data_IF_843608221688
#
_entry.id   IF_843608221688
#
_cell.length_a   1.000
_cell.length_b   1.000
_cell.length_c   1.000
_cell.angle_alpha   90.00
_cell.angle_beta   90.00
_cell.angle_gamma   90.00
#
_symmetry.space_group_name_H-M   'P 1'
#
loop_
_entity.id
_entity.type
_entity.pdbx_description
1 polymer ?
#
# COMPACT_ATOMS: atom_id res chain seq x y z
N UNK A 1 -14.70 34.70 -16.02
CA UNK A 1 -14.06 33.47 -15.28
C UNK A 1 -15.72 32.40 -13.98
N UNK A 2 -16.25 32.05 -14.84
CA UNK A 2 -17.11 31.03 -14.06
C UNK A 2 -16.35 30.20 -12.27
N UNK A 3 -16.01 31.01 -11.58
CA UNK A 3 -15.60 30.47 -10.18
C UNK A 3 -16.54 29.18 -10.47
N UNK A 4 -15.67 28.09 -10.46
CA UNK A 4 -16.65 26.68 -10.62
C UNK A 4 -17.32 26.95 -8.91
N UNK A 5 -18.25 25.90 -8.93
CA UNK A 5 -19.07 26.42 -7.57
C UNK A 5 -18.70 24.88 -7.17
N UNK A 6 -18.49 24.96 -5.97
CA UNK A 6 -17.78 23.66 -5.44
C UNK A 6 -19.00 23.27 -4.86
N UNK A 7 -19.40 21.29 -4.91
CA UNK A 7 -20.57 20.82 -4.03
C UNK A 7 -19.73 19.81 -3.52
N UNK A 8 -20.58 19.65 -2.42
CA UNK A 8 -20.23 18.90 -1.18
C UNK A 8 -21.24 17.63 -1.39
N UNK A 9 -20.30 16.50 -1.06
CA UNK A 9 -21.21 15.12 -1.14
C UNK A 9 -21.03 14.48 0.39
N UNK A 10 -22.23 14.25 1.05
CA UNK A 10 -21.91 13.95 2.70
C UNK A 10 -21.91 12.30 2.27
N UNK A 11 -20.80 12.23 3.17
CA UNK A 11 -20.49 10.46 3.64
C UNK A 11 -20.63 10.36 4.99
N UNK A 12 -21.34 9.09 5.83
CA UNK A 12 -21.58 9.39 7.06
C UNK A 12 -20.64 8.93 7.38
N UNK A 13 -19.95 9.54 8.38
CA UNK A 13 -19.25 8.93 9.34
C UNK A 13 -19.44 8.56 10.95
N UNK A 14 -18.93 7.22 11.75
CA UNK A 14 -18.82 6.62 12.69
C UNK A 14 -17.39 5.84 13.01
N UNK A 15 -16.98 7.31 14.37
CA UNK A 15 -15.96 6.30 14.93
C UNK A 15 -15.92 5.05 16.11
N UNK A 16 -15.30 4.07 15.17
CA UNK A 16 -15.26 2.58 15.90
C UNK A 16 -14.21 1.90 16.94
N UNK A 17 -14.47 1.57 17.69
CA UNK A 17 -13.22 1.35 19.00
C UNK A 17 -13.89 1.09 20.29
N UNK A 18 -12.59 1.19 21.10
CA UNK A 18 -11.43 1.44 20.89
C UNK A 18 -10.91 -0.01 20.10
N UNK A 19 -9.85 0.47 19.09
CA UNK A 19 -9.06 -1.27 18.57
C UNK A 19 -7.61 -1.18 19.45
N UNK A 20 -7.45 -2.54 20.51
CA UNK A 20 -6.27 -2.20 20.86
C UNK A 20 -4.70 -2.60 19.90
N UNK A 21 -3.77 -1.74 19.70
CA UNK A 21 -2.87 -1.94 18.63
C UNK A 21 -1.76 -2.08 19.74
N UNK A 22 -0.97 -2.85 19.47
CA UNK A 22 0.73 -3.27 19.75
C UNK A 22 1.55 -3.30 18.92
N UNK A 23 2.45 -2.20 18.43
CA UNK A 23 3.35 -2.25 17.73
C UNK A 23 4.55 -1.15 17.57
N UNK A 24 5.71 -1.27 17.23
CA UNK A 24 6.89 -0.60 17.97
C UNK A 24 6.50 0.67 18.06
N UNK A 25 6.39 1.48 17.26
CA UNK A 25 5.27 2.69 17.28
C UNK A 25 4.43 3.44 17.97
N UNK A 26 3.31 2.15 18.04
CA UNK A 26 2.19 2.63 19.09
C UNK A 26 1.89 1.67 19.70
N UNK A 27 1.17 1.58 20.94
CA UNK A 27 0.80 0.69 21.66
C UNK A 27 -0.15 0.87 22.60
N UNK A 28 -1.25 1.50 22.28
CA UNK A 28 -2.73 2.08 22.57
C UNK A 28 -3.88 1.95 22.41
N UNK A 29 -4.58 1.75 22.76
CA UNK A 29 -6.40 1.72 22.30
C UNK A 29 -6.84 3.23 21.55
N UNK A 30 -6.90 2.94 20.31
CA UNK A 30 -7.54 3.53 19.14
C UNK A 30 -8.86 3.55 18.65
N UNK A 31 -9.83 4.46 18.83
CA UNK A 31 -11.03 4.67 17.75
C UNK A 31 -10.49 5.01 16.20
N UNK A 32 -10.94 4.24 15.24
CA UNK A 32 -10.78 4.51 14.30
C UNK A 32 -12.54 5.51 13.29
N UNK A 33 -12.12 6.71 12.40
CA UNK A 33 -13.05 7.03 12.42
C UNK A 33 -13.21 6.09 10.66
N UNK A 34 -14.55 5.88 10.41
CA UNK A 34 -14.77 4.79 9.23
C UNK A 34 -16.27 5.70 8.24
N UNK A 35 -16.24 6.51 7.01
CA UNK A 35 -16.59 7.34 6.13
C UNK A 35 -17.69 5.81 5.44
N UNK A 36 -18.87 5.36 5.24
CA UNK A 36 -19.27 4.57 4.88
C UNK A 36 -20.92 5.09 4.28
N UNK A 37 -21.42 4.64 3.51
CA UNK A 37 -22.78 3.82 2.88
C UNK A 37 -22.83 2.84 3.39
N UNK A 38 -22.24 2.05 2.96
CA UNK A 38 -22.44 0.82 3.73
C UNK A 38 -22.28 0.68 5.17
N UNK A 39 -23.80 0.85 5.52
CA UNK A 39 -23.81 1.23 7.51
C UNK A 39 -23.57 -0.02 8.29
N UNK A 40 -23.77 -1.57 7.61
CA UNK A 40 -23.02 -2.86 8.21
C UNK A 40 -21.85 -3.05 8.31
N UNK A 41 -20.34 -2.32 8.05
CA UNK A 41 -19.49 -2.24 8.23
C UNK A 41 -19.20 -1.93 9.79
N UNK A 42 -19.72 -0.31 10.74
CA UNK A 42 -19.62 -0.08 11.49
C UNK A 42 -19.77 -1.28 12.37
N UNK A 43 -20.86 -1.85 12.85
CA UNK A 43 -21.21 -2.91 13.93
C UNK A 43 -20.62 -4.03 13.78
N UNK A 44 -19.73 -4.39 12.45
CA UNK A 44 -19.25 -5.39 12.37
C UNK A 44 -17.55 -5.05 12.45
N UNK A 45 -17.17 -4.16 11.80
CA UNK A 45 -15.81 -3.64 12.79
C UNK A 45 -15.58 -3.07 13.90
N UNK A 46 -16.81 -3.45 14.99
CA UNK A 46 -16.49 -2.52 16.30
C UNK A 46 -16.99 -4.30 16.81
N UNK A 47 -17.16 -5.50 16.17
CA UNK A 47 -17.33 -6.62 17.38
C UNK A 47 -16.27 -6.80 17.02
N UNK A 48 -15.15 -6.93 15.77
CA UNK A 48 -13.46 -7.00 15.63
C UNK A 48 -13.27 -6.34 16.68
N UNK A 49 -13.49 -5.21 16.61
CA UNK A 49 -12.29 -4.10 17.88
C UNK A 49 -12.68 -5.04 19.46
N UNK A 50 -13.64 -5.49 19.45
CA UNK A 50 -14.64 -5.99 20.53
C UNK A 50 -13.41 -7.24 21.33
N UNK A 51 -13.23 -8.22 20.17
CA UNK A 51 -12.57 -9.42 20.08
C UNK A 51 -10.84 -9.02 20.28
N UNK A 52 -10.33 -8.08 19.61
CA UNK A 52 -9.10 -7.68 20.05
C UNK A 52 -8.68 -7.41 21.15
N UNK A 53 -9.27 -6.52 21.95
CA UNK A 53 -9.12 -6.12 22.82
C UNK A 53 -9.50 -7.28 24.05
N UNK A 54 -10.12 -8.18 23.99
CA UNK A 54 -10.45 -9.55 25.02
C UNK A 54 -9.26 -10.69 24.40
N UNK A 55 -8.10 -10.52 23.40
CA UNK A 55 -7.17 -11.37 23.54
C UNK A 55 -6.24 -10.70 23.44
N UNK A 56 -5.80 -9.41 23.77
CA UNK A 56 -4.46 -8.61 24.12
C UNK A 56 -4.05 -7.48 23.09
N UNK A 57 -4.55 -7.73 22.16
CA UNK A 57 -4.61 -6.79 21.08
C UNK A 57 -4.20 -7.17 19.57
N UNK A 58 -3.82 -6.17 18.94
CA UNK A 58 -3.77 -6.25 17.31
C UNK A 58 -1.95 -6.01 17.21
N UNK A 59 -1.05 -7.45 17.27
CA UNK A 59 0.34 -6.69 16.81
C UNK A 59 0.24 -6.30 15.62
N UNK A 60 1.02 -5.24 15.71
CA UNK A 60 1.43 -4.77 14.08
C UNK A 60 2.97 -4.48 14.08
N UNK A 61 3.36 -5.17 12.39
CA UNK A 61 4.49 -5.09 12.20
C UNK A 61 4.71 -4.32 11.00
N UNK A 62 5.98 -3.29 11.03
CA UNK A 62 6.17 -2.44 9.21
C UNK A 62 7.01 -3.17 8.91
N UNK A 63 7.03 -4.02 7.69
CA UNK A 63 7.94 -4.99 7.30
C UNK A 63 8.92 -3.92 6.20
N UNK A 64 8.54 -3.30 5.67
CA UNK A 64 9.26 -2.28 4.60
C UNK A 64 8.12 -1.03 4.35
N UNK A 65 8.79 0.04 4.03
CA UNK A 65 8.51 1.40 3.41
C UNK A 65 9.65 2.21 2.59
N UNK A 66 8.35 2.15 1.52
CA UNK A 66 8.74 3.12 0.02
C UNK A 66 7.95 3.59 -0.90
N UNK A 67 8.38 4.62 -1.33
CA UNK A 67 7.53 5.01 -2.79
C UNK A 67 8.02 4.84 -3.58
N UNK A 68 7.43 4.38 -4.59
CA UNK A 68 8.22 4.27 -6.18
C UNK A 68 7.51 5.16 -7.47
N UNK A 69 8.20 5.32 -8.32
CA UNK A 69 7.60 5.88 -9.53
C UNK A 69 8.92 5.17 -10.63
N UNK A 70 8.02 5.06 -11.83
CA UNK A 70 8.76 4.54 -12.85
C UNK A 70 9.04 5.16 -14.57
N UNK A 71 9.86 5.53 -14.82
CA UNK A 71 9.98 6.25 -16.54
C UNK A 71 10.69 5.18 -17.30
N UNK A 72 10.18 5.50 -18.56
CA UNK A 72 10.68 4.62 -19.90
C UNK A 72 11.53 5.64 -20.53
N UNK A 73 12.56 4.99 -21.05
CA UNK A 73 13.51 5.38 -21.81
C UNK A 73 14.05 4.55 -22.81
N UNK A 74 13.83 5.28 -24.40
CA UNK A 74 13.93 3.88 -25.44
C UNK A 74 15.41 4.28 -26.15
N UNK A 75 16.11 2.71 -25.90
CA UNK A 75 17.22 2.91 -26.85
C UNK A 75 17.00 2.54 -28.46
N UNK A 76 18.58 2.56 -28.90
CA UNK A 76 18.32 1.70 -30.34
C UNK A 76 17.44 0.19 -30.70
N UNK A 77 18.23 -0.73 -29.46
CA UNK A 77 17.88 -2.15 -29.73
C UNK A 77 18.15 -2.66 -28.02
N UNK A 78 17.87 -3.93 -27.75
CA UNK A 78 17.54 -4.30 -26.11
C UNK A 78 19.44 -4.52 -25.90
N UNK A 79 20.04 -4.74 -26.60
CA UNK A 79 21.07 -4.47 -26.44
C UNK A 79 22.15 -3.67 -25.91
N UNK A 80 21.62 -1.87 -26.59
CA UNK A 80 22.20 -0.82 -25.82
C UNK A 80 21.33 -0.32 -24.28
N UNK A 81 19.90 -0.96 -24.65
CA UNK A 81 18.68 -0.68 -23.45
C UNK A 81 19.93 -1.61 -21.88
N UNK A 82 20.09 -2.64 -22.34
CA UNK A 82 21.18 -3.88 -21.28
C UNK A 82 22.07 -2.64 -21.19
N UNK A 83 23.07 -2.38 -22.18
CA UNK A 83 24.50 -1.73 -21.68
C UNK A 83 24.50 -0.14 -21.10
N UNK A 84 23.33 0.38 -21.07
CA UNK A 84 22.84 1.66 -20.50
C UNK A 84 22.33 1.16 -18.64
N UNK A 85 21.67 0.19 -18.55
CA UNK A 85 21.57 -0.20 -17.40
C UNK A 85 22.92 -0.67 -16.99
N UNK A 86 23.77 -1.39 -17.39
CA UNK A 86 24.67 -1.91 -16.79
C UNK A 86 25.51 -1.14 -16.16
N UNK A 87 25.65 0.08 -16.84
CA UNK A 87 26.33 1.62 -16.83
C UNK A 87 25.83 2.07 -15.56
N UNK A 88 24.48 2.15 -15.56
CA UNK A 88 23.24 3.22 -14.73
C UNK A 88 23.39 2.33 -12.99
N UNK A 89 23.28 0.94 -13.36
CA UNK A 89 23.53 0.20 -12.36
C UNK A 89 25.21 0.45 -11.25
N UNK A 90 26.18 0.80 -12.23
CA UNK A 90 26.99 1.06 -11.25
C UNK A 90 27.59 2.60 -10.64
N UNK A 91 26.46 2.93 -11.45
CA UNK A 91 26.25 4.76 -10.48
C UNK A 91 25.33 5.16 -9.48
N UNK A 92 25.16 3.90 -8.98
CA UNK A 92 23.85 4.11 -7.72
C UNK A 92 23.95 5.46 -6.63
N UNK A 93 25.01 5.38 -6.13
CA UNK A 93 25.83 6.99 -5.27
C UNK A 93 25.60 8.27 -6.08
N UNK A 94 25.65 8.38 -7.58
CA UNK A 94 25.42 9.43 -8.41
C UNK A 94 23.72 9.56 -8.04
N UNK A 95 23.25 8.80 -8.69
CA UNK A 95 21.57 8.71 -8.77
C UNK A 95 20.84 9.18 -7.08
N UNK A 96 21.62 8.43 -6.29
CA UNK A 96 21.30 8.76 -4.66
C UNK A 96 21.75 10.25 -4.08
N UNK A 97 22.74 10.88 -4.87
CA UNK A 97 22.88 12.36 -4.86
C UNK A 97 21.97 13.20 -5.43
N UNK A 98 21.79 12.80 -6.67
CA UNK A 98 20.26 13.66 -7.43
C UNK A 98 18.98 13.60 -7.02
N UNK A 99 18.70 12.23 -6.18
CA UNK A 99 17.34 12.21 -5.81
C UNK A 99 17.14 13.11 -4.61
N UNK A 100 18.36 13.54 -3.97
CA UNK A 100 18.81 13.90 -2.64
C UNK A 100 18.69 15.37 -2.66
N UNK A 101 19.01 15.98 -3.49
CA UNK A 101 18.79 17.26 -4.21
C UNK A 101 17.49 18.00 -4.54
N UNK A 102 16.82 16.79 -4.39
CA UNK A 102 15.07 17.47 -5.11
C UNK A 102 14.57 17.49 -3.75
N UNK A 103 14.86 16.90 -2.24
CA UNK A 103 14.17 17.05 -1.23
C UNK A 103 14.85 16.32 -0.35
N UNK A 104 14.74 16.81 0.89
CA UNK A 104 15.93 16.34 2.25
C UNK A 104 15.29 15.28 2.56
N UNK A 105 14.05 14.78 2.24
CA UNK A 105 13.05 13.62 2.81
C UNK A 105 13.15 12.59 2.11
N UNK A 106 13.37 13.16 0.60
CA UNK A 106 13.66 11.73 -0.66
C UNK A 106 15.05 11.19 -0.26
N UNK A 107 15.14 9.78 -0.52
CA UNK A 107 16.25 9.14 -0.02
C UNK A 107 16.27 7.79 -1.41
N UNK A 108 16.80 7.68 -2.04
CA UNK A 108 17.10 6.83 -3.00
C UNK A 108 17.06 5.40 -2.46
N UNK A 109 16.95 4.29 -2.28
CA UNK A 109 16.40 2.77 -1.91
C UNK A 109 17.32 2.04 -3.04
N UNK A 110 16.05 1.90 -3.91
CA UNK A 110 17.25 1.07 -5.28
C UNK A 110 16.34 1.45 -6.30
N UNK A 111 17.09 1.00 -7.72
CA UNK A 111 16.31 0.51 -8.80
C UNK A 111 15.98 -0.43 -9.29
N UNK A 112 14.80 -0.93 -9.87
CA UNK A 112 14.03 -2.01 -10.45
C UNK A 112 14.07 -1.43 -12.37
N UNK A 113 14.33 -2.87 -12.88
CA UNK A 113 14.37 -2.31 -14.39
C UNK A 113 13.76 -3.72 -15.29
N UNK A 114 13.09 -3.33 -16.24
CA UNK A 114 12.97 -4.44 -17.19
C UNK A 114 12.97 -4.24 -18.28
N UNK A 115 13.04 -4.47 -19.57
CA UNK A 115 13.54 -4.55 -20.51
C UNK A 115 12.74 -4.65 -21.64
N UNK A 116 11.65 -4.71 -22.36
CA UNK A 116 10.40 -4.52 -23.45
C UNK A 116 10.82 -4.66 -24.68
N UNK A 117 11.83 -5.39 -25.46
CA UNK A 117 11.84 -4.68 -26.61
C UNK A 117 13.31 -3.84 -26.93
N UNK A 118 13.25 -2.73 -27.13
CA UNK A 118 13.73 -1.26 -27.29
C UNK A 118 13.49 -0.10 -26.14
N UNK A 119 12.78 -0.51 -25.02
CA UNK A 119 12.41 -0.06 -24.08
C UNK A 119 12.81 -0.41 -22.37
N UNK A 120 13.81 0.68 -21.88
CA UNK A 120 13.94 0.17 -20.82
C UNK A 120 12.84 1.02 -19.61
N UNK A 121 12.66 0.03 -18.98
CA UNK A 121 11.71 1.08 -17.88
C UNK A 121 12.63 1.00 -16.25
N UNK A 122 12.86 2.24 -15.93
CA UNK A 122 13.30 1.98 -14.86
C UNK A 122 12.71 2.56 -13.49
N UNK A 123 12.55 1.39 -12.33
CA UNK A 123 11.37 2.20 -11.53
C UNK A 123 12.43 2.38 -10.12
N UNK A 124 12.32 3.82 -9.91
CA UNK A 124 13.25 4.18 -8.76
C UNK A 124 12.03 4.42 -7.60
N UNK A 125 12.67 3.29 -6.28
CA UNK A 125 12.21 3.58 -4.96
C UNK A 125 12.91 4.24 -3.78
N UNK A 126 12.23 5.30 -3.30
CA UNK A 126 12.78 6.39 -2.47
C UNK A 126 11.77 6.08 -0.89
N UNK A 127 12.55 6.39 -0.26
CA UNK A 127 11.81 6.70 1.15
C UNK A 127 11.00 8.08 1.16
N UNK A 128 10.11 8.26 2.14
CA UNK A 128 9.77 10.03 1.44
C UNK A 128 8.99 10.41 2.95
N UNK A 129 9.75 9.68 3.96
CA UNK A 129 9.18 10.89 5.36
C UNK A 129 7.98 9.79 5.44
N UNK A 130 6.76 10.85 6.50
CA UNK A 130 5.73 10.62 6.69
C UNK A 130 4.48 11.22 5.16
N UNK A 131 5.08 11.50 4.49
CA UNK A 131 4.22 12.04 3.44
C UNK A 131 3.74 10.65 2.40
N UNK A 132 2.95 10.53 1.91
CA UNK A 132 2.69 9.28 1.31
C UNK A 132 3.22 9.32 -0.24
N UNK A 133 4.33 10.31 -0.41
CA UNK A 133 5.41 10.50 -1.52
C UNK A 133 5.12 10.73 -2.41
N UNK A 134 3.81 10.57 -3.38
CA UNK A 134 3.79 10.39 -4.80
C UNK A 134 3.85 11.68 -5.56
N UNK A 135 3.95 12.89 -4.99
CA UNK A 135 4.66 13.68 -6.01
C UNK A 135 6.32 14.60 -5.11
N UNK A 136 6.65 13.72 -3.98
CA UNK A 136 7.84 13.81 -3.93
C UNK A 136 8.99 12.69 -4.95
N UNK A 137 8.64 11.71 -5.33
CA UNK A 137 8.88 10.51 -6.19
C UNK A 137 9.10 10.73 -7.62
N UNK A 138 7.87 11.16 -7.92
CA UNK A 138 7.31 12.02 -8.98
C UNK A 138 9.09 13.04 -9.41
N UNK A 139 9.38 14.31 -8.20
CA UNK A 139 10.24 14.84 -8.97
C UNK A 139 11.47 14.90 -9.01
N UNK A 140 11.45 13.61 -7.83
CA UNK A 140 13.17 13.00 -7.98
C UNK A 140 12.94 11.99 -9.16
N UNK A 141 12.17 11.64 -9.52
CA UNK A 141 12.69 10.64 -10.89
C UNK A 141 12.39 11.36 -11.87
N UNK A 142 11.88 12.49 -12.15
CA UNK A 142 12.04 13.96 -13.26
C UNK A 142 13.64 14.36 -13.41
N UNK A 143 14.23 14.52 -12.16
CA UNK A 143 15.29 14.93 -11.81
C UNK A 143 16.51 13.91 -12.28
N UNK A 144 16.13 12.79 -11.56
CA UNK A 144 16.73 11.51 -12.21
C UNK A 144 16.63 11.48 -14.13
N UNK A 145 15.67 11.15 -14.63
CA UNK A 145 15.21 11.01 -16.19
C UNK A 145 15.98 12.37 -16.73
N UNK A 146 16.15 13.27 -16.48
CA UNK A 146 16.84 14.14 -16.80
C UNK A 146 18.26 14.32 -16.81
N UNK A 147 19.27 13.88 -15.74
CA UNK A 147 20.19 13.15 -15.35
C UNK A 147 20.58 11.90 -16.35
N UNK A 148 19.73 11.27 -16.47
CA UNK A 148 20.07 10.45 -17.65
C UNK A 148 20.34 10.13 -18.62
N UNK A 149 19.23 11.00 -19.34
CA UNK A 149 19.06 12.06 -21.05
C UNK A 149 20.22 12.45 -20.87
N UNK A 150 21.04 13.27 -20.15
CA UNK A 150 22.74 14.30 -19.99
C UNK A 150 23.83 13.05 -19.94
N UNK A 151 23.50 12.36 -19.14
CA UNK A 151 24.70 11.09 -19.40
C UNK A 151 24.44 9.76 -20.20
N UNK A 152 23.55 9.61 -20.99
CA UNK A 152 23.16 8.50 -22.09
C UNK A 152 22.93 8.95 -23.53
N UNK A 153 23.39 9.86 -23.89
CA UNK A 153 22.91 10.35 -25.31
C UNK A 153 22.10 9.26 -26.50
N UNK A 154 22.53 7.99 -25.94
CA UNK A 154 21.86 7.10 -26.97
C UNK A 154 20.55 6.60 -26.36
N UNK A 155 20.49 7.24 -25.53
CA UNK A 155 18.71 6.98 -24.80
C UNK A 155 18.18 8.24 -24.95
N UNK A 156 16.37 7.78 -25.83
CA UNK A 156 15.78 8.92 -25.76
C UNK A 156 14.35 8.68 -24.51
N UNK A 157 13.96 10.12 -24.31
CA UNK A 157 12.89 10.31 -23.40
C UNK A 157 11.65 9.23 -24.06
N UNK A 158 11.07 8.51 -23.35
CA UNK A 158 9.60 7.96 -23.64
C UNK A 158 8.55 8.67 -22.63
N UNK A 159 8.76 8.69 -21.18
CA UNK A 159 7.41 8.45 -20.21
C UNK A 159 7.96 8.97 -18.74
N UNK A 160 7.51 9.78 -18.21
CA UNK A 160 7.93 10.10 -16.44
C UNK A 160 6.78 8.90 -15.83
N UNK A 161 6.30 8.35 -16.53
CA UNK A 161 5.06 7.40 -15.63
C UNK A 161 5.17 6.06 -16.55
N UNK A 162 5.88 4.85 -16.66
CA UNK A 162 5.93 3.95 -17.62
C UNK A 162 4.70 2.65 -16.99
N UNK A 163 3.85 2.74 -16.10
CA UNK A 163 3.06 2.35 -15.21
C UNK A 163 3.63 1.02 -14.71
N UNK A 164 5.20 0.66 -14.61
CA UNK A 164 6.10 -0.19 -13.80
C UNK A 164 5.86 0.90 -12.29
N UNK A 165 5.47 1.47 -12.36
CA UNK A 165 5.63 2.21 -10.25
C UNK A 165 4.75 0.53 -9.64
N UNK A 166 3.62 0.35 -9.49
CA UNK A 166 2.32 0.84 -10.67
C UNK A 166 1.82 1.66 -9.39
N UNK A 167 0.89 2.56 -10.41
CA UNK A 167 -0.03 3.45 -9.36
C UNK A 167 -1.67 3.68 -9.74
N UNK A 168 -1.81 3.10 -8.73
CA UNK A 168 -3.86 3.21 -8.78
C UNK A 168 -4.10 2.04 -10.00
N UNK A 169 -3.59 0.76 -10.24
CA UNK A 169 -3.40 0.03 -11.20
C UNK A 169 -3.51 -1.48 -10.39
N UNK A 170 -4.11 -2.53 -10.60
CA UNK A 170 -3.41 -3.90 -10.20
C UNK A 170 -2.27 -4.12 -10.61
N UNK A 171 -1.64 -4.69 -9.35
CA UNK A 171 -0.15 -5.26 -10.23
C UNK A 171 0.71 -6.11 -9.35
N UNK A 172 1.29 -7.10 -10.04
CA UNK A 172 1.98 -7.75 -9.13
C UNK A 172 3.63 -7.15 -8.29
N UNK A 173 3.85 -6.31 -9.06
CA UNK A 173 5.03 -5.71 -9.09
C UNK A 173 5.42 -4.94 -7.82
N UNK A 174 3.88 -4.09 -7.22
CA UNK A 174 4.23 -3.20 -5.96
C UNK A 174 4.20 -4.40 -5.14
N UNK A 175 3.51 -5.57 -4.85
CA UNK A 175 3.54 -6.17 -3.90
C UNK A 175 4.88 -7.22 -4.01
N UNK A 176 5.77 -7.75 -4.79
CA UNK A 176 7.04 -8.08 -5.29
C UNK A 176 7.97 -7.27 -4.54
N UNK A 177 7.83 -6.03 -5.02
CA UNK A 177 9.02 -5.02 -5.08
C UNK A 177 8.77 -3.68 -3.89
N UNK A 178 7.74 -3.77 -3.13
CA UNK A 178 6.93 -3.35 -2.89
C UNK A 178 6.67 -1.49 -3.06
N UNK A 179 5.72 -1.23 -2.36
CA UNK A 179 4.89 0.09 -2.48
C UNK A 179 4.40 0.43 -2.16
N UNK A 180 4.67 1.75 -0.79
CA UNK A 180 3.70 2.15 0.05
C UNK A 180 4.86 1.89 1.33
N UNK A 181 3.82 1.32 2.31
CA UNK A 181 3.67 0.28 3.23
C UNK A 181 3.70 -0.87 3.51
N UNK A 182 4.41 -1.79 3.73
CA UNK A 182 4.33 -3.13 4.13
C UNK A 182 4.04 -3.34 5.47
N UNK A 183 2.60 -4.01 6.09
CA UNK A 183 2.13 -4.22 7.07
C UNK A 183 1.68 -5.30 7.36
N UNK A 184 1.84 -6.42 8.08
CA UNK A 184 1.35 -7.23 8.83
C UNK A 184 0.62 -7.05 10.51
N UNK A 185 -0.58 -7.50 10.23
CA UNK A 185 -1.26 -7.23 11.12
C UNK A 185 -1.75 -8.76 12.04
N UNK A 186 -1.60 -9.18 12.94
CA UNK A 186 -1.86 -10.66 13.72
C UNK A 186 -2.25 -10.36 15.08
N UNK A 187 -2.86 -11.49 15.12
CA UNK A 187 -3.00 -12.00 16.66
C UNK A 187 -4.19 -13.26 17.44
N UNK A 188 -3.60 -13.92 18.05
CA UNK A 188 -4.04 -15.27 18.47
C UNK A 188 -5.82 -14.93 19.03
N UNK A 189 -6.25 -15.92 18.72
CA UNK A 189 -7.55 -15.48 19.51
C UNK A 189 -8.15 -16.83 19.54
N UNK A 190 -8.51 -16.85 21.43
CA UNK A 190 -8.68 -18.29 22.29
C UNK A 190 -10.18 -18.69 21.61
N UNK A 191 -9.85 -20.26 21.39
CA UNK A 191 -11.27 -20.75 21.30
C UNK A 191 -12.28 -20.36 21.73
N UNK A 192 -12.34 -19.89 22.66
CA UNK A 192 -13.66 -19.68 23.43
C UNK A 192 -14.05 -17.80 23.12
N UNK A 193 -13.05 -17.52 22.57
CA UNK A 193 -13.60 -16.29 22.14
C UNK A 193 -14.03 -16.55 20.66
N UNK A 194 -13.72 -16.96 19.92
CA UNK A 194 -13.73 -17.70 18.51
C UNK A 194 -15.86 -18.00 18.67
N UNK A 195 -16.06 -18.88 19.87
CA UNK A 195 -17.58 -20.10 19.92
C UNK A 195 -18.18 -18.93 20.33
N UNK A 196 -17.68 -17.78 20.93
CA UNK A 196 -18.63 -16.76 22.16
C UNK A 196 -19.04 -15.57 21.45
N UNK A 197 -17.99 -15.02 20.73
CA UNK A 197 -18.61 -13.39 20.02
C UNK A 197 -18.10 -13.98 18.71
N UNK A 198 -17.65 -14.59 17.81
CA UNK A 198 -17.43 -14.94 16.26
C UNK A 198 -18.75 -15.90 16.05
N UNK A 199 -18.95 -17.16 17.27
CA UNK A 199 -20.40 -17.93 16.68
C UNK A 199 -19.81 -18.93 15.64
N UNK A 200 -17.96 -18.92 15.72
CA UNK A 200 -17.31 -20.43 15.00
C UNK A 200 -16.42 -20.89 15.57
N UNK A 201 -15.56 -21.89 14.82
CA UNK A 201 -14.49 -22.70 15.57
C UNK A 201 -12.94 -22.05 14.54
N UNK A 202 -11.97 -21.99 15.44
CA UNK A 202 -11.00 -22.37 14.61
C UNK A 202 -11.00 -22.96 13.28
N UNK A 203 -11.21 -23.97 13.55
CA UNK A 203 -10.88 -24.81 12.35
C UNK A 203 -11.51 -23.98 11.16
N UNK A 204 -13.18 -23.77 11.42
CA UNK A 204 -14.27 -23.26 10.62
C UNK A 204 -13.31 -22.73 9.77
N UNK A 205 -12.85 -21.36 10.11
CA UNK A 205 -12.21 -19.91 9.55
C UNK A 205 -11.36 -20.03 9.14
N UNK A 206 -10.44 -21.56 9.36
CA UNK A 206 -9.58 -21.81 8.62
C UNK A 206 -9.96 -22.54 7.48
N UNK A 207 -10.57 -23.29 7.55
CA UNK A 207 -11.60 -23.66 6.08
C UNK A 207 -12.22 -22.84 5.20
N UNK A 208 -12.96 -22.16 5.58
CA UNK A 208 -13.30 -20.52 4.92
C UNK A 208 -12.35 -19.86 4.52
N UNK A 209 -11.26 -19.78 5.10
CA UNK A 209 -10.08 -19.27 4.49
C UNK A 209 -9.67 -20.00 3.12
N UNK A 210 -9.38 -20.85 3.40
CA UNK A 210 -8.43 -21.85 2.74
C UNK A 210 -9.76 -21.28 1.12
N UNK A 211 -10.84 -22.36 1.54
CA UNK A 211 -11.74 -22.65 -0.01
C UNK A 211 -11.74 -20.84 -0.42
N UNK A 212 -12.48 -19.81 0.20
CA UNK A 212 -12.83 -18.89 -0.15
C UNK A 212 -11.85 -17.73 -0.52
N UNK A 213 -10.83 -17.40 0.35
CA UNK A 213 -10.02 -16.25 -0.17
C UNK A 213 -9.12 -16.55 -0.87
N UNK A 214 -8.48 -17.81 -0.60
CA UNK A 214 -7.56 -18.55 -1.11
C UNK A 214 -7.84 -18.87 -2.51
N UNK A 215 -8.76 -20.76 -2.94
CA UNK A 215 -9.13 -20.96 -4.02
C UNK A 215 -9.70 -20.20 -4.59
N UNK A 216 -11.10 -19.66 -4.27
CA UNK A 216 -11.52 -18.60 -4.70
C UNK A 216 -11.62 -17.71 -5.15
N UNK A 217 -10.23 -17.23 -4.82
CA UNK A 217 -9.13 -15.73 -5.50
C UNK A 217 -8.50 -16.61 -6.55
N UNK A 218 -8.29 -17.70 -6.21
CA UNK A 218 -7.27 -18.27 -7.49
C UNK A 218 -8.00 -18.29 -8.91
N UNK A 219 -9.05 -19.67 -8.50
CA UNK A 219 -10.00 -19.86 -10.22
C UNK A 219 -10.70 -18.21 -10.37
N UNK A 220 -10.60 -17.25 -9.08
CA UNK A 220 -10.81 -16.41 -10.32
C UNK A 220 -9.90 -15.29 -10.88
N UNK A 221 -8.65 -15.56 -10.81
CA UNK A 221 -7.82 -14.56 -10.97
C UNK A 221 -7.36 -13.58 -10.03
N UNK A 222 -7.52 -13.57 -8.98
CA UNK A 222 -7.28 -12.37 -8.23
C UNK A 222 -5.66 -12.42 -8.28
N UNK A 223 -5.21 -11.13 -8.63
CA UNK A 223 -3.72 -11.40 -8.28
C UNK A 223 -3.15 -10.84 -7.04
N UNK A 224 -2.16 -11.55 -6.11
CA UNK A 224 -2.01 -11.48 -5.15
C UNK A 224 -2.83 -10.78 -4.11
N UNK A 225 -4.11 -11.43 -4.26
CA UNK A 225 -4.98 -11.53 -2.84
C UNK A 225 -5.46 -12.43 -2.57
N UNK A 226 -5.54 -12.81 -0.86
CA UNK A 226 -6.47 -13.21 -0.46
C UNK A 226 -7.12 -13.04 0.46
N UNK A 227 -8.25 -12.22 0.52
CA UNK A 227 -8.75 -11.48 1.75
C UNK A 227 -10.20 -11.40 1.44
N UNK A 228 -11.17 -11.29 2.15
CA UNK A 228 -12.78 -11.04 2.24
C UNK A 228 -13.19 -9.33 1.53
N UNK A 229 -12.69 -8.72 1.82
CA UNK A 229 -13.15 -7.18 2.09
C UNK A 229 -11.88 -6.35 2.49
N UNK A 230 -10.73 -6.24 2.21
CA UNK A 230 -9.92 -5.19 2.54
C UNK A 230 -10.29 -3.86 2.24
N UNK A 231 -10.88 -3.81 1.14
CA UNK A 231 -11.13 -2.50 -0.13
C UNK A 231 -12.25 -1.86 0.98
N UNK A 232 -13.10 -2.75 1.14
CA UNK A 232 -14.27 -1.93 1.77
C UNK A 232 -13.82 -1.02 3.32
N UNK A 233 -12.45 -1.84 4.03
CA UNK A 233 -12.38 -1.00 4.95
C UNK A 233 -11.18 -0.12 4.75
N UNK A 234 -10.60 0.06 3.64
CA UNK A 234 -9.66 0.84 3.44
C UNK A 234 -10.53 2.24 2.47
N UNK A 235 -11.48 1.93 2.03
CA UNK A 235 -12.24 2.84 1.43
C UNK A 235 -12.92 4.10 2.85
N UNK A 236 -13.64 2.99 3.63
CA UNK A 236 -14.16 3.68 4.44
C UNK A 236 -13.13 4.45 5.83
N UNK A 237 -12.08 3.94 5.55
CA UNK A 237 -10.71 5.09 6.32
C UNK A 237 -9.89 5.66 5.67
N UNK A 238 -10.28 5.81 4.54
CA UNK A 238 -9.11 7.12 3.28
C UNK A 238 -10.32 8.38 3.03
N UNK A 239 -11.40 7.52 2.90
CA UNK A 239 -12.40 9.06 2.94
C UNK A 239 -12.52 9.68 4.28
N UNK A 240 -12.57 8.72 5.38
CA UNK A 240 -12.69 9.51 6.43
C UNK A 240 -11.46 10.44 7.11
N UNK A 241 -10.56 9.96 6.50
CA UNK A 241 -9.14 10.54 6.62
C UNK A 241 -8.14 11.35 5.78
N UNK A 242 -9.21 11.39 4.60
CA UNK A 242 -8.73 12.59 3.62
C UNK A 242 -7.67 11.86 3.12
N UNK A 243 -7.49 10.57 2.40
CA UNK A 243 -6.51 9.30 1.95
C UNK A 243 -6.63 9.97 0.32
N UNK A 244 -5.61 9.70 -0.50
CA UNK A 244 -6.36 9.22 -2.17
C UNK A 244 -6.69 8.21 -2.16
N UNK A 245 -8.15 8.31 -1.82
CA UNK A 245 -9.44 6.94 -2.43
C UNK A 245 -8.96 5.76 -3.23
N UNK A 246 -8.55 6.65 -4.29
CA UNK A 246 -7.90 5.50 -6.07
C UNK A 246 -6.85 4.88 -5.66
N UNK A 247 -6.02 4.99 -4.34
CA UNK A 247 -5.01 4.25 -4.28
C UNK A 247 -6.02 2.88 -3.36
N UNK A 248 -6.89 2.91 -3.15
CA UNK A 248 -7.88 2.01 -2.86
C UNK A 248 -7.46 0.32 -3.83
N UNK A 249 -6.89 0.81 -4.97
CA UNK A 249 -6.56 -0.29 -5.92
C UNK A 249 -5.53 -1.17 -5.93
N UNK A 250 -4.50 -0.85 -5.54
CA UNK A 250 -3.30 -1.20 -4.96
C UNK A 250 -3.08 -1.30 -3.40
N UNK A 251 -3.58 -1.03 -2.51
CA UNK A 251 -4.07 -0.85 -1.40
C UNK A 251 -4.46 -2.36 -0.53
N UNK A 252 -6.22 -2.38 -1.52
CA UNK A 252 -6.56 -3.80 -1.36
C UNK A 252 -6.08 -5.01 -1.49
N UNK A 253 -4.64 -4.97 -2.39
CA UNK A 253 -3.86 -6.10 -2.27
C UNK A 253 -3.50 -6.35 -1.00
N UNK A 254 -3.61 -8.24 -1.05
CA UNK A 254 -3.12 -8.42 0.30
C UNK A 254 -4.02 -10.12 0.71
N UNK A 255 -3.26 -10.36 1.90
CA UNK A 255 -3.49 -11.99 2.13
C UNK A 255 -3.83 -11.95 3.37
N UNK A 256 -5.01 -12.78 3.71
CA UNK A 256 -5.37 -13.26 5.39
C UNK A 256 -4.86 -14.26 5.66
N UNK A 257 -4.55 -14.56 6.20
CA UNK A 257 -3.43 -16.64 6.70
C UNK A 257 -4.26 -16.34 7.90
N UNK A 258 -4.87 -17.51 8.21
CA UNK A 258 -5.09 -18.27 9.35
C UNK A 258 -4.84 -19.72 9.82
N UNK A 259 -4.04 -19.66 10.77
CA UNK A 259 -4.19 -21.25 11.37
C UNK A 259 -4.90 -21.90 12.65
N UNK A 260 -5.02 -23.10 12.41
CA UNK A 260 -5.80 -23.41 14.05
C UNK A 260 -4.79 -23.89 14.61
N UNK A 261 -4.64 -23.59 15.93
CA UNK A 261 -3.71 -23.82 17.02
C UNK A 261 -4.78 -24.62 18.22
N UNK A 262 -3.83 -25.30 19.18
CA UNK A 262 -4.49 -26.59 19.94
C UNK A 262 -6.16 -26.16 20.48
N UNK A 263 -5.81 -24.47 20.97
CA UNK A 263 -6.70 -23.66 21.66
C UNK A 263 -6.89 -22.59 21.43
N UNK A 264 -6.71 -22.33 19.98
CA UNK A 264 -6.82 -20.68 19.63
C UNK A 264 -6.35 -21.12 17.89
N UNK A 265 -6.90 -19.57 17.43
CA UNK A 265 -6.88 -19.18 15.96
C UNK A 265 -5.81 -18.60 15.92
N UNK A 266 -4.86 -18.47 15.13
CA UNK A 266 -3.99 -17.09 14.77
C UNK A 266 -4.39 -16.90 13.53
N UNK A 267 -5.16 -15.61 13.44
CA UNK A 267 -5.14 -14.67 12.52
C UNK A 267 -4.36 -13.44 12.37
N UNK A 268 -3.80 -13.44 10.57
CA UNK A 268 -3.07 -12.41 10.22
C UNK A 268 -4.01 -11.93 8.91
N UNK A 269 -3.25 -10.38 8.48
CA UNK A 269 -3.79 -9.82 7.72
C UNK A 269 -2.53 -8.78 7.11
N UNK A 270 -2.18 -9.31 6.01
CA UNK A 270 -0.80 -8.86 5.28
C UNK A 270 -1.38 -7.98 3.65
N UNK A 271 -1.11 -6.61 4.29
CA UNK A 271 -1.05 -5.26 3.16
C UNK A 271 0.30 -5.03 2.73
N UNK A 272 1.04 -5.41 1.55
CA UNK A 272 2.30 -4.71 1.48
C UNK A 272 2.71 -3.42 0.31
N UNK A 273 1.06 -2.78 0.39
CA UNK A 273 0.80 -1.69 -0.43
C UNK A 273 0.28 -0.58 -0.20
N UNK A 274 0.19 -0.77 0.97
CA UNK A 274 -0.67 0.69 1.88
C UNK A 274 -0.13 1.73 1.57
N UNK A 275 -0.94 2.78 1.02
CA UNK A 275 -0.44 4.45 0.23
C UNK A 275 -1.26 4.85 1.25
N UNK A 276 -0.43 5.86 2.50
CA UNK A 276 -1.22 6.35 3.61
C UNK A 276 -0.31 8.04 3.92
N UNK A 277 -0.40 8.80 4.15
CA UNK A 277 0.21 10.18 4.78
C UNK A 277 -0.13 10.45 5.99
N UNK A 278 0.18 11.06 6.73
CA UNK A 278 -0.34 12.43 8.03
C UNK A 278 0.34 13.58 7.56
N UNK A 279 0.91 13.45 6.75
CA UNK A 279 1.29 15.01 5.69
C UNK A 279 0.91 15.36 4.08
N UNK A 280 0.47 16.26 3.74
CA UNK A 280 -0.20 16.79 2.92
C UNK A 280 -1.35 17.16 2.22
N UNK A 281 -1.77 16.60 0.39
CA UNK A 281 -3.47 17.07 -0.02
C UNK A 281 -4.34 16.10 0.92
N UNK A 282 -5.66 17.00 1.20
CA UNK A 282 -6.43 15.88 1.77
C UNK A 282 -6.56 16.44 3.52
N UNK A 283 -5.33 16.58 4.31
CA UNK A 283 -4.79 16.97 5.80
C UNK A 283 -5.13 18.23 6.49
N UNK A 284 -5.73 18.88 5.65
CA UNK A 284 -6.05 20.68 5.98
C UNK A 284 -7.37 20.50 5.74
N UNK A 285 -8.25 19.72 5.54
CA UNK A 285 -10.07 19.81 5.31
C UNK A 285 -10.40 19.21 6.12
N UNK A 286 -10.92 20.52 7.18
CA UNK A 286 -11.82 20.98 8.26
C UNK A 286 -12.91 19.44 8.13
N UNK A 287 -13.23 18.80 6.80
CA UNK A 287 -14.34 18.21 6.92
C UNK A 287 -13.86 16.44 7.31
N UNK A 288 -12.44 16.04 7.24
CA UNK A 288 -11.79 15.04 7.34
C UNK A 288 -11.03 14.87 8.71
N UNK A 289 -10.62 13.71 9.40
CA UNK A 289 -10.66 13.58 10.83
C UNK A 289 -9.47 12.61 11.26
#
# INVERSE_FOLDING_TARGET
MTRNTQFFTPIPTQWVGPIEIIGDLVNEAVSVPLATYETPLWPSTARGARVSRKCGGIRCTLVDERMSRSVVLRAQHAGSAQAAWASLAARQDEMAEVVSSTSRFARLIGVNRQIVGNLLYLRFECATGDASGHNMVTKAADALLNWILQNYPELAYSTISGNFCTDKKTSAVNGILGRGKYLVAEMEIPRKICTRMLRTTPEKVVQLNVEKNLIGGSISGSLRSANAHFANMLLAFYLATGQDAANIIEGSQGFVHCEAREDSLYFSCTLPNLIVGSVGSGKTNEQVE
#
